data_IF_104103739781
#
_entry.id   IF_104103739781
#
_cell.length_a   1.000
_cell.length_b   1.000
_cell.length_c   1.000
_cell.angle_alpha   90.00
_cell.angle_beta   90.00
_cell.angle_gamma   90.00
#
_symmetry.space_group_name_H-M   'P 1'
#
loop_
_entity.id
_entity.type
_entity.pdbx_description
1 polymer ?
#
# COMPACT_ATOMS: atom_id res chain seq x y z
N UNK A 1 24.27 5.29 -45.79
CA UNK A 1 24.14 4.60 -44.56
C UNK A 1 23.88 4.75 -43.21
N UNK A 2 25.35 5.03 -42.87
CA UNK A 2 25.27 5.06 -41.38
C UNK A 2 25.01 6.35 -41.29
N UNK A 3 24.02 7.80 -41.38
CA UNK A 3 24.26 9.35 -40.99
C UNK A 3 22.48 8.64 -39.88
N UNK A 4 21.76 7.48 -40.46
CA UNK A 4 20.53 7.20 -40.17
C UNK A 4 20.61 6.47 -38.36
N UNK A 5 21.36 5.73 -38.20
CA UNK A 5 22.15 4.92 -37.01
C UNK A 5 22.16 5.32 -36.00
N UNK A 6 22.97 6.52 -35.93
CA UNK A 6 23.36 7.74 -34.75
C UNK A 6 22.07 8.31 -34.38
N UNK A 7 21.55 9.11 -35.63
CA UNK A 7 19.82 9.97 -35.46
C UNK A 7 19.19 8.96 -34.37
N UNK A 8 19.00 7.89 -34.52
CA UNK A 8 17.50 7.03 -33.53
C UNK A 8 17.99 6.55 -32.45
N UNK A 9 19.25 6.58 -32.08
CA UNK A 9 19.84 6.08 -30.76
C UNK A 9 20.39 7.39 -30.09
N UNK A 10 20.70 8.76 -30.18
CA UNK A 10 20.49 10.30 -29.73
C UNK A 10 19.07 10.65 -29.19
N UNK A 11 18.03 10.41 -30.48
CA UNK A 11 17.24 10.77 -29.81
C UNK A 11 15.92 9.72 -29.31
N UNK A 12 16.66 8.14 -28.94
CA UNK A 12 16.38 7.15 -27.86
C UNK A 12 16.38 7.54 -26.80
N UNK A 13 17.93 8.00 -26.69
CA UNK A 13 18.39 8.51 -25.54
C UNK A 13 17.72 9.32 -25.03
N UNK A 14 17.33 10.76 -25.41
CA UNK A 14 16.80 11.85 -25.30
C UNK A 14 15.31 11.67 -24.50
N UNK A 15 14.58 10.91 -25.09
CA UNK A 15 13.57 10.06 -24.88
C UNK A 15 13.09 9.29 -23.40
N UNK A 16 14.67 8.60 -23.51
CA UNK A 16 14.63 7.84 -22.21
C UNK A 16 15.19 8.83 -20.86
N UNK A 17 15.32 9.99 -21.34
CA UNK A 17 15.40 11.03 -20.18
C UNK A 17 14.30 11.62 -19.36
N UNK A 18 13.35 11.46 -20.09
CA UNK A 18 11.64 11.82 -20.66
C UNK A 18 11.36 11.23 -19.40
N UNK A 19 11.19 9.88 -20.11
CA UNK A 19 10.80 8.60 -19.40
C UNK A 19 11.27 8.34 -17.70
N UNK A 20 12.60 8.13 -17.81
CA UNK A 20 13.02 8.72 -16.41
C UNK A 20 12.47 9.48 -15.61
N UNK A 21 12.37 11.05 -15.99
CA UNK A 21 11.54 12.12 -15.41
C UNK A 21 10.46 11.87 -15.12
N UNK A 22 9.31 11.28 -15.73
CA UNK A 22 8.12 10.86 -15.57
C UNK A 22 7.60 9.73 -14.13
N UNK A 23 8.65 8.94 -14.40
CA UNK A 23 9.00 7.77 -13.06
C UNK A 23 9.33 8.87 -12.21
N UNK A 24 10.15 9.45 -11.76
CA UNK A 24 10.52 9.99 -10.61
C UNK A 24 9.60 10.87 -10.29
N UNK A 25 8.52 11.76 -10.85
CA UNK A 25 7.67 12.22 -10.17
C UNK A 25 5.99 11.61 -9.77
N UNK A 26 6.10 10.17 -10.73
CA UNK A 26 5.25 9.45 -10.44
C UNK A 26 5.54 9.01 -8.53
N UNK A 27 6.75 8.54 -8.49
CA UNK A 27 7.41 7.66 -7.54
C UNK A 27 7.56 9.20 -6.16
N UNK A 28 8.02 10.23 -6.21
CA UNK A 28 7.48 11.18 -5.53
C UNK A 28 5.74 11.63 -5.37
N UNK A 29 4.91 11.55 -5.86
CA UNK A 29 3.65 11.23 -5.69
C UNK A 29 3.06 10.37 -6.99
N UNK A 30 2.54 9.40 -5.61
CA UNK A 30 1.63 8.68 -6.89
C UNK A 30 -0.14 8.77 -6.91
N UNK A 31 -0.32 10.39 -6.48
CA UNK A 31 -1.51 10.89 -6.86
C UNK A 31 -1.77 11.97 -7.85
N UNK A 32 -0.39 12.30 -8.35
CA UNK A 32 0.03 13.51 -9.81
C UNK A 32 -0.52 13.37 -10.61
N UNK A 33 -1.83 14.16 -10.83
CA UNK A 33 -2.32 14.36 -12.00
C UNK A 33 -1.33 14.22 -13.59
N UNK A 34 -2.31 14.07 -14.95
CA UNK A 34 -1.51 13.87 -16.28
C UNK A 34 -1.51 15.12 -16.53
N UNK A 35 -2.08 16.31 -16.30
CA UNK A 35 -2.22 17.40 -17.00
C UNK A 35 -1.17 18.23 -15.85
N UNK A 36 -0.61 18.00 -14.39
CA UNK A 36 -0.14 18.42 -13.89
C UNK A 36 1.62 18.16 -14.61
N UNK A 37 1.60 16.72 -14.14
CA UNK A 37 2.99 16.28 -14.88
C UNK A 37 3.20 16.77 -16.78
N UNK A 38 2.25 17.46 -17.26
CA UNK A 38 2.30 17.61 -18.46
C UNK A 38 3.09 19.00 -18.52
N UNK A 39 2.74 19.90 -17.78
CA UNK A 39 2.81 21.36 -16.85
C UNK A 39 4.50 21.58 -16.74
N UNK A 40 4.74 20.67 -15.75
CA UNK A 40 5.66 20.52 -15.07
C UNK A 40 6.88 19.99 -16.24
N UNK A 41 6.67 18.92 -16.83
CA UNK A 41 8.03 18.78 -18.17
C UNK A 41 8.36 19.34 -19.30
N UNK A 42 6.51 20.16 -19.68
CA UNK A 42 6.59 21.02 -21.09
C UNK A 42 6.48 20.05 -22.13
N UNK A 43 5.67 18.92 -22.08
CA UNK A 43 5.46 18.07 -22.61
C UNK A 43 3.77 17.41 -22.98
N UNK A 44 3.65 17.44 -24.04
CA UNK A 44 2.11 17.24 -24.64
C UNK A 44 1.25 16.21 -23.83
N UNK A 45 0.39 16.39 -23.16
CA UNK A 45 -0.47 15.07 -22.20
C UNK A 45 -0.62 14.32 -22.67
N UNK A 46 -0.93 14.17 -24.26
CA UNK A 46 -0.77 12.90 -24.53
C UNK A 46 0.80 11.46 -24.86
N UNK A 47 1.31 12.40 -24.78
CA UNK A 47 2.69 11.65 -24.39
C UNK A 47 3.15 11.30 -23.40
N UNK A 48 2.77 11.94 -22.14
CA UNK A 48 2.63 11.70 -20.81
C UNK A 48 1.95 10.91 -20.44
N UNK A 49 0.56 10.19 -21.14
CA UNK A 49 -0.77 9.17 -21.10
C UNK A 49 0.37 7.78 -21.69
N UNK A 50 0.91 8.11 -22.92
CA UNK A 50 1.39 7.14 -23.27
C UNK A 50 3.22 6.46 -22.53
N UNK A 51 3.60 7.38 -22.33
CA UNK A 51 4.60 7.03 -21.25
C UNK A 51 4.11 6.70 -19.87
N UNK A 52 3.52 7.06 -19.38
CA UNK A 52 2.74 6.35 -17.96
C UNK A 52 2.33 5.05 -18.37
N UNK A 53 1.23 4.85 -18.98
CA UNK A 53 0.85 3.46 -19.31
C UNK A 53 1.58 2.33 -20.54
N UNK A 54 2.17 2.87 -21.42
CA UNK A 54 2.51 1.91 -22.28
C UNK A 54 4.27 1.67 -21.76
N UNK A 55 4.87 2.62 -21.51
CA UNK A 55 6.15 2.68 -21.24
C UNK A 55 6.41 2.31 -19.60
N UNK A 56 5.56 2.33 -18.98
CA UNK A 56 6.23 2.39 -17.19
C UNK A 56 5.24 1.27 -16.93
N UNK A 57 3.92 1.02 -17.39
CA UNK A 57 2.93 0.05 -16.82
C UNK A 57 2.20 0.96 -15.79
N UNK A 58 2.26 1.98 -15.74
CA UNK A 58 1.34 2.45 -14.62
C UNK A 58 -0.95 2.50 -14.83
N UNK A 59 -0.74 1.90 -14.18
CA UNK A 59 -2.78 2.30 -14.09
C UNK A 59 -3.06 2.95 -12.82
N UNK A 60 -3.64 3.85 -13.31
CA UNK A 60 -5.18 4.49 -12.18
C UNK A 60 -5.86 3.36 -11.34
N UNK A 61 -5.14 3.18 -10.27
CA UNK A 61 -6.07 2.49 -9.39
C UNK A 61 -7.05 3.79 -8.34
N UNK A 62 -8.50 2.70 -8.38
CA UNK A 62 -9.47 3.58 -8.07
C UNK A 62 -8.90 3.51 -6.43
N UNK A 63 -8.86 5.02 -5.62
CA UNK A 63 -8.43 5.17 -4.17
C UNK A 63 -10.24 4.50 -3.28
N UNK A 64 -9.56 3.62 -2.36
CA UNK A 64 -10.43 2.99 -1.45
C UNK A 64 -10.90 3.99 -0.82
N UNK A 65 -12.60 4.29 -0.60
CA UNK A 65 -12.87 5.06 0.69
C UNK A 65 -11.84 4.66 1.74
N UNK A 66 -11.55 5.64 2.78
CA UNK A 66 -10.63 5.23 3.63
C UNK A 66 -10.77 6.24 5.06
N UNK A 67 -11.44 6.00 5.81
CA UNK A 67 -11.76 6.78 6.84
C UNK A 67 -10.71 8.10 7.33
N UNK A 68 -10.66 8.75 7.63
CA UNK A 68 -9.64 9.75 7.81
C UNK A 68 -9.64 9.43 9.22
N UNK A 69 -8.31 9.32 9.68
CA UNK A 69 -7.92 9.13 11.35
C UNK A 69 -6.78 10.06 11.93
N UNK A 70 -7.08 10.89 13.18
CA UNK A 70 -6.10 11.34 13.42
C UNK A 70 -4.99 10.55 14.16
N UNK A 71 -3.66 11.15 14.59
CA UNK A 71 -2.51 10.40 14.80
C UNK A 71 -2.60 9.53 15.84
N UNK A 72 -3.66 10.25 16.97
CA UNK A 72 -4.09 9.02 18.03
C UNK A 72 -4.69 7.94 18.00
N UNK A 73 -5.75 8.02 16.66
CA UNK A 73 -6.09 7.02 16.73
C UNK A 73 -5.26 5.83 16.00
N UNK A 74 -4.46 6.63 15.03
CA UNK A 74 -3.58 5.50 14.48
C UNK A 74 -2.39 4.81 15.78
N UNK A 75 -2.24 5.40 16.80
CA UNK A 75 -1.34 4.69 17.72
C UNK A 75 -1.96 3.76 18.39
N UNK A 76 -3.73 4.64 18.94
CA UNK A 76 -4.56 2.82 19.57
C UNK A 76 -4.65 1.97 18.85
N UNK A 77 -4.53 2.08 17.12
CA UNK A 77 -4.78 0.92 16.37
C UNK A 77 -3.85 -0.01 16.86
N UNK A 78 -2.73 0.57 16.37
CA UNK A 78 -1.61 -0.29 16.65
C UNK A 78 -1.30 -0.71 17.62
N UNK A 79 -1.52 -0.72 18.77
CA UNK A 79 -1.63 -0.83 20.20
C UNK A 79 -2.48 -1.79 20.58
N UNK A 80 -3.71 -1.60 19.99
CA UNK A 80 -4.85 -2.65 20.39
C UNK A 80 -4.70 -3.59 19.44
N UNK A 81 -3.92 -3.77 18.19
CA UNK A 81 -3.63 -4.42 17.51
C UNK A 81 -1.98 -5.61 17.32
N UNK A 82 -1.41 -4.99 18.34
CA UNK A 82 -0.29 -5.69 18.75
C UNK A 82 -0.80 -6.59 20.19
N UNK A 83 -1.80 -5.75 21.23
CA UNK A 83 -2.32 -6.30 22.34
C UNK A 83 -2.83 -8.12 21.91
N UNK A 84 -4.13 -7.92 20.46
CA UNK A 84 -4.46 -8.81 20.38
C UNK A 84 -3.52 -9.99 19.60
N UNK A 85 -2.57 -9.93 18.97
CA UNK A 85 -1.60 -10.45 18.12
C UNK A 85 -0.94 -11.29 19.07
N UNK A 86 -0.09 -10.81 20.06
CA UNK A 86 0.16 -11.69 21.25
C UNK A 86 -0.60 -12.10 22.32
N UNK A 87 -1.82 -12.23 22.23
CA UNK A 87 -2.79 -12.83 22.96
C UNK A 87 -3.06 -13.99 21.81
N UNK A 88 -3.19 -13.90 20.79
CA UNK A 88 -3.16 -14.89 19.48
C UNK A 88 -2.44 -15.65 19.81
N UNK A 89 -0.50 -15.70 19.67
CA UNK A 89 -0.12 -15.82 20.01
C UNK A 89 0.41 -17.38 21.02
N UNK A 90 -0.14 -16.53 22.52
CA UNK A 90 -0.20 -17.63 23.51
C UNK A 90 -1.12 -18.42 23.65
N UNK A 91 -2.23 -17.87 23.25
CA UNK A 91 -3.35 -19.05 22.92
C UNK A 91 -2.79 -20.25 21.31
N UNK A 92 -2.06 -19.83 20.76
CA UNK A 92 -1.58 -20.98 19.92
C UNK A 92 -0.52 -21.94 20.54
N UNK A 93 0.46 -21.29 21.40
CA UNK A 93 1.35 -22.10 22.13
C UNK A 93 0.95 -22.79 22.85
N UNK A 94 -0.34 -22.41 23.89
CA UNK A 94 -1.24 -23.04 25.17
C UNK A 94 -1.85 -24.10 24.68
N UNK A 95 -2.26 -24.58 23.39
CA UNK A 95 -2.86 -25.29 23.05
C UNK A 95 -2.18 -27.11 22.69
N UNK A 96 -1.11 -28.03 23.46
CA UNK A 96 -0.97 -28.89 23.52
C UNK A 96 -1.38 -29.46 24.63
N UNK A 97 -2.80 -30.20 25.61
CA UNK A 97 -2.36 -31.27 25.97
C UNK A 97 -3.37 -32.00 25.45
N UNK A 98 -3.02 -33.06 25.20
CA UNK A 98 -3.51 -34.55 24.48
C UNK A 98 -4.40 -35.20 25.76
N UNK A 99 -5.56 -34.92 25.38
CA UNK A 99 -6.42 -35.55 26.80
C UNK A 99 -6.45 -37.14 26.69
N UNK A 100 -6.91 -38.16 27.32
CA UNK A 100 -6.63 -39.68 27.18
C UNK A 100 -7.52 -40.12 26.21
N UNK A 101 -8.09 -39.42 25.42
CA UNK A 101 -9.33 -39.99 24.73
C UNK A 101 -9.10 -39.27 23.14
N UNK A 102 -8.02 -38.70 22.58
CA UNK A 102 -7.74 -38.07 21.33
C UNK A 102 -8.75 -36.97 20.94
N UNK A 103 -9.12 -36.57 21.59
CA UNK A 103 -10.33 -35.44 21.14
C UNK A 103 -9.61 -33.86 21.33
N UNK A 104 -9.40 -33.33 20.03
CA UNK A 104 -9.08 -31.97 19.78
C UNK A 104 -10.35 -30.98 20.06
N UNK A 105 -10.32 -30.37 21.64
CA UNK A 105 -11.30 -29.01 21.72
C UNK A 105 -10.86 -27.98 21.55
N UNK A 106 -10.61 -26.99 20.48
CA UNK A 106 -10.24 -25.66 20.12
C UNK A 106 -11.02 -25.13 21.42
N UNK A 107 -10.29 -24.10 22.10
CA UNK A 107 -9.95 -23.37 23.40
C UNK A 107 -11.61 -22.28 23.05
N UNK A 108 -12.28 -22.56 23.51
CA UNK A 108 -13.81 -21.27 23.72
C UNK A 108 -13.73 -20.25 24.64
N UNK A 109 -12.83 -19.55 23.91
CA UNK A 109 -12.38 -18.27 24.43
C UNK A 109 -12.74 -16.99 23.78
N UNK A 110 -13.45 -17.17 22.49
CA UNK A 110 -13.70 -16.09 21.53
C UNK A 110 -14.53 -15.24 22.15
N UNK A 111 -15.16 -15.63 22.94
CA UNK A 111 -16.52 -14.23 23.38
C UNK A 111 -16.71 -14.90 25.05
N UNK A 112 -15.15 -14.02 25.95
CA UNK A 112 -15.31 -13.19 27.19
C UNK A 112 -15.79 -11.96 27.38
N UNK A 113 -17.32 -11.61 26.86
CA UNK A 113 -17.66 -10.00 26.91
C UNK A 113 -17.25 -9.19 28.32
N UNK A 114 -16.80 -9.85 29.25
CA UNK A 114 -16.15 -9.12 30.52
C UNK A 114 -14.94 -8.25 30.55
N UNK A 115 -13.85 -8.25 29.43
CA UNK A 115 -13.30 -7.61 29.39
C UNK A 115 -13.65 -5.65 28.73
N UNK A 116 -14.79 -6.11 27.95
CA UNK A 116 -15.36 -4.64 27.82
C UNK A 116 -16.31 -3.56 28.38
N UNK A 117 -16.59 -4.26 29.68
CA UNK A 117 -17.48 -3.30 30.56
C UNK A 117 -16.53 -2.31 31.38
N UNK A 118 -15.31 -2.62 31.41
CA UNK A 118 -14.06 -1.91 32.30
C UNK A 118 -13.97 -0.81 31.18
N UNK A 119 -14.54 -0.25 29.50
CA UNK A 119 -13.63 0.58 29.43
C UNK A 119 -15.23 2.11 28.96
N UNK A 120 -16.01 1.57 29.51
CA UNK A 120 -17.71 2.24 29.10
C UNK A 120 -17.91 3.45 30.53
N UNK A 121 -16.67 3.48 31.23
CA UNK A 121 -16.30 4.31 32.39
C UNK A 121 -16.54 5.65 32.39
N UNK A 122 -14.91 6.31 30.80
CA UNK A 122 -14.79 7.17 30.32
C UNK A 122 -16.19 8.19 29.40
N UNK A 123 -17.02 8.93 30.34
CA UNK A 123 -17.65 10.05 29.88
C UNK A 123 -16.55 11.02 29.69
#
# INVERSE_FOLDING_TARGET
MIKTFYLDNTLNSGKQHIVARVDELIKIDRTVKLKESSLKLDIPKTNVYEIVNDKLGYRKVSARWVPKMSDEHKRQRVEISQILLDRCQQESDETVDVGPGGDIVPGTSFLNTSSLEMKLSYT
#
